data_IF_848196019107
#
_entry.id   IF_848196019107
#
_cell.length_a   1.000
_cell.length_b   1.000
_cell.length_c   1.000
_cell.angle_alpha   90.00
_cell.angle_beta   90.00
_cell.angle_gamma   90.00
#
_symmetry.space_group_name_H-M   'P 1'
#
loop_
_entity.id
_entity.type
_entity.pdbx_description
1 polymer ?
#
# COMPACT_ATOMS: atom_id res chain seq x y z
N UNK A 1 -1.66 28.07 38.06
CA UNK A 1 -2.68 27.53 38.06
C UNK A 1 -2.67 27.21 36.55
N UNK A 2 -2.68 28.42 35.90
CA UNK A 2 -2.29 28.15 34.23
C UNK A 2 -1.26 26.89 33.85
N UNK A 3 -0.40 27.39 34.15
CA UNK A 3 0.56 25.95 33.75
C UNK A 3 0.50 24.60 33.68
N UNK A 4 -0.41 24.26 35.20
CA UNK A 4 -0.94 23.35 35.77
C UNK A 4 -2.33 22.56 34.26
N UNK A 5 -2.61 23.68 34.50
CA UNK A 5 -4.17 23.72 33.26
C UNK A 5 -3.90 22.82 32.05
N UNK A 6 -2.50 23.97 31.58
CA UNK A 6 -1.71 23.19 30.10
C UNK A 6 -1.27 21.85 30.17
N UNK A 7 -0.66 21.58 31.22
CA UNK A 7 0.05 20.28 31.16
C UNK A 7 -1.28 18.99 31.25
N UNK A 8 -2.43 19.39 32.43
CA UNK A 8 -3.63 18.57 32.01
C UNK A 8 -4.08 18.34 31.14
N UNK A 9 -4.50 19.40 30.41
CA UNK A 9 -5.14 19.80 29.02
C UNK A 9 -4.40 19.10 27.55
N UNK A 10 -3.68 19.03 27.71
CA UNK A 10 -2.15 18.35 26.62
C UNK A 10 -2.25 16.99 26.99
N UNK A 11 -2.27 16.37 28.54
CA UNK A 11 -2.07 15.22 28.20
C UNK A 11 -3.24 14.09 28.19
N UNK A 12 -4.68 15.24 28.27
CA UNK A 12 -6.19 14.99 27.99
C UNK A 12 -6.00 14.87 26.45
N UNK A 13 -5.41 15.80 25.59
CA UNK A 13 -5.33 15.80 23.92
C UNK A 13 -4.24 15.44 23.76
N UNK A 14 -3.27 14.24 24.47
CA UNK A 14 -2.76 13.23 23.92
C UNK A 14 -3.54 12.13 23.93
N UNK A 15 -4.12 11.43 24.79
CA UNK A 15 -5.03 10.62 25.01
C UNK A 15 -6.06 10.39 23.99
N UNK A 16 -6.84 11.79 23.73
CA UNK A 16 -7.61 11.82 22.78
C UNK A 16 -7.36 11.58 21.27
N UNK A 17 -5.97 11.98 21.17
CA UNK A 17 -5.38 12.23 19.80
C UNK A 17 -4.93 10.12 19.54
N UNK A 18 -4.62 9.71 20.55
CA UNK A 18 -4.37 8.31 20.42
C UNK A 18 -5.94 7.32 20.27
N UNK A 19 -6.76 7.65 21.21
CA UNK A 19 -8.36 7.48 20.69
C UNK A 19 -8.81 7.23 18.81
N UNK A 20 -8.24 8.68 18.53
CA UNK A 20 -8.94 9.25 17.11
C UNK A 20 -7.85 8.19 16.53
N UNK A 21 -6.85 8.08 16.58
CA UNK A 21 -6.22 7.37 15.84
C UNK A 21 -6.15 5.78 15.95
N UNK A 22 -7.03 5.32 16.40
CA UNK A 22 -7.21 4.27 16.92
C UNK A 22 -8.76 4.18 16.08
N UNK A 23 -9.83 4.98 15.76
CA UNK A 23 -10.94 5.27 15.21
C UNK A 23 -10.82 5.11 14.04
N UNK A 24 -9.29 6.11 13.78
CA UNK A 24 -9.28 6.39 12.15
C UNK A 24 -8.49 5.17 11.32
N UNK A 25 -7.97 3.72 11.85
CA UNK A 25 -7.48 3.02 11.80
C UNK A 25 -8.72 1.63 11.43
N UNK A 26 -9.71 1.94 12.93
CA UNK A 26 -10.80 0.84 12.46
C UNK A 26 -11.85 1.40 11.30
N UNK A 27 -11.68 2.35 10.79
CA UNK A 27 -12.56 2.61 9.32
C UNK A 27 -11.90 2.60 8.28
N UNK A 28 -10.38 2.44 8.25
CA UNK A 28 -9.07 2.09 6.91
C UNK A 28 -9.74 1.25 7.22
N UNK A 29 -9.16 0.23 8.03
CA UNK A 29 -9.29 -1.72 8.05
C UNK A 29 -10.74 -2.12 7.70
N UNK A 30 -12.30 -0.78 8.21
CA UNK A 30 -13.13 -1.63 7.55
C UNK A 30 -13.60 -1.27 6.14
N UNK A 31 -12.65 -0.31 5.55
CA UNK A 31 -12.76 -0.01 4.12
C UNK A 31 -11.82 -0.46 3.47
N UNK A 32 -10.70 -1.41 3.47
CA UNK A 32 -9.75 -1.85 3.07
C UNK A 32 -10.30 -3.30 3.42
N UNK A 33 -11.23 -3.95 4.24
CA UNK A 33 -12.01 -5.15 4.35
C UNK A 33 -13.38 -5.06 3.24
N UNK A 34 -14.24 -3.63 3.19
CA UNK A 34 -15.13 -3.58 2.21
C UNK A 34 -14.55 -3.29 0.64
N UNK A 35 -13.57 -3.03 0.32
CA UNK A 35 -13.25 -2.52 -0.83
C UNK A 35 -12.46 -4.29 -1.59
N UNK A 36 -13.52 -5.28 -2.38
CA UNK A 36 -12.85 -5.98 -2.89
C UNK A 36 -13.40 -5.68 -4.44
N UNK A 37 -12.33 -5.13 -5.09
CA UNK A 37 -12.70 -4.82 -6.42
C UNK A 37 -12.27 -5.59 -7.09
N UNK A 38 -12.32 -5.40 -8.85
CA UNK A 38 -11.78 -6.36 -9.86
C UNK A 38 -10.56 -7.15 -9.09
N UNK A 39 -11.23 -8.75 -8.80
CA UNK A 39 -9.77 -9.84 -7.69
C UNK A 39 -9.13 -8.98 -6.76
N UNK A 40 -9.83 -8.18 -6.12
CA UNK A 40 -8.91 -7.41 -4.92
C UNK A 40 -8.16 -5.62 -5.52
N UNK A 41 -8.31 -5.51 -6.30
CA UNK A 41 -7.39 -4.23 -6.95
C UNK A 41 -8.98 -3.36 -6.98
N UNK A 42 -8.26 -2.20 -6.75
CA UNK A 42 -9.72 -1.11 -6.76
C UNK A 42 -8.85 0.42 -7.32
N UNK A 43 -9.90 0.60 -8.48
CA UNK A 43 -9.14 2.13 -9.31
C UNK A 43 -7.58 1.75 -9.49
N UNK A 44 -7.06 3.07 -9.68
CA UNK A 44 -5.66 3.08 -9.83
C UNK A 44 -4.69 2.19 -8.78
N UNK A 45 -5.22 1.62 -7.73
CA UNK A 45 -4.32 0.47 -7.16
C UNK A 45 -3.49 -0.69 -7.99
N UNK A 46 -4.38 -0.89 -9.07
CA UNK A 46 -3.87 -1.82 -9.76
C UNK A 46 -2.22 -1.11 -10.49
N UNK A 47 -2.57 -0.25 -11.30
CA UNK A 47 -1.80 0.74 -11.37
C UNK A 47 -0.19 0.81 -10.68
N UNK A 48 -0.58 0.99 -9.79
CA UNK A 48 0.36 1.61 -8.66
C UNK A 48 1.19 0.16 -7.92
N UNK A 49 0.41 -0.84 -7.85
CA UNK A 49 0.76 -1.51 -7.63
C UNK A 49 2.02 -3.21 -8.08
N UNK A 50 0.78 -2.73 -9.48
CA UNK A 50 1.82 -3.59 -11.02
C UNK A 50 3.22 -3.27 -11.00
N UNK A 51 2.97 -1.57 -10.92
CA UNK A 51 4.51 -0.95 -11.40
C UNK A 51 5.34 -1.48 -9.77
N UNK A 52 5.02 -1.16 -8.88
CA UNK A 52 5.77 -1.76 -7.81
C UNK A 52 6.36 -2.86 -8.05
N UNK A 53 5.47 -3.86 -8.64
CA UNK A 53 6.05 -5.50 -8.46
C UNK A 53 6.94 -5.16 -9.77
N UNK A 54 6.51 -4.65 -10.78
CA UNK A 54 7.07 -4.68 -12.09
C UNK A 54 8.80 -3.87 -11.99
N UNK A 55 8.95 -2.95 -10.89
CA UNK A 55 9.97 -2.37 -10.34
C UNK A 55 10.63 -3.50 -9.68
N UNK A 56 9.96 -4.04 -9.00
CA UNK A 56 11.06 -5.14 -7.52
C UNK A 56 11.70 -6.29 -8.52
N UNK A 57 10.66 -6.79 -9.89
CA UNK A 57 11.61 -7.77 -10.10
C UNK A 57 12.59 -7.54 -11.52
N UNK A 58 12.23 -6.49 -11.97
CA UNK A 58 12.64 -5.89 -13.60
C UNK A 58 13.95 -5.03 -13.10
N UNK A 59 13.96 -4.13 -12.20
CA UNK A 59 14.82 -3.41 -12.08
C UNK A 59 16.01 -3.73 -11.20
N UNK A 60 15.21 -4.53 -9.61
CA UNK A 60 16.06 -5.20 -8.88
C UNK A 60 16.63 -6.29 -8.81
N UNK A 61 15.53 -7.15 -9.80
CA UNK A 61 15.73 -8.74 -10.22
C UNK A 61 15.75 -9.40 -8.70
N UNK A 62 14.23 -8.60 -7.65
CA UNK A 62 14.19 -9.32 -7.05
C UNK A 62 12.70 -9.83 -6.45
N UNK A 63 12.04 -10.63 -5.53
CA UNK A 63 10.82 -10.76 -5.70
C UNK A 63 10.00 -10.64 -4.32
N UNK A 64 9.14 -10.67 -4.09
CA UNK A 64 8.33 -10.79 -2.87
C UNK A 64 8.80 -11.65 -2.07
N UNK A 65 8.79 -11.22 -0.66
CA UNK A 65 8.53 -12.30 0.34
C UNK A 65 7.63 -13.20 0.63
N UNK A 66 7.94 -15.10 0.39
CA UNK A 66 6.96 -15.68 0.24
C UNK A 66 7.04 -16.32 1.71
N UNK A 67 5.09 -16.39 2.41
CA UNK A 67 5.07 -17.18 3.22
C UNK A 67 4.96 -18.52 3.31
N UNK A 68 5.09 -19.63 4.07
CA UNK A 68 4.55 -20.87 3.93
C UNK A 68 5.59 -21.69 2.83
N UNK A 69 4.62 -23.10 2.82
CA UNK A 69 4.80 -23.98 2.06
C UNK A 69 3.98 -23.58 0.68
N UNK A 70 3.26 -22.59 0.22
CA UNK A 70 2.74 -22.10 -0.91
C UNK A 70 3.42 -20.96 -1.87
N UNK A 71 2.94 -20.77 -3.02
CA UNK A 71 3.63 -19.50 -3.42
C UNK A 71 2.60 -19.34 -4.90
N UNK A 72 2.36 -18.04 -4.85
CA UNK A 72 1.59 -17.24 -5.53
C UNK A 72 2.17 -16.88 -6.96
N UNK A 73 2.28 -17.68 -8.18
CA UNK A 73 2.97 -17.30 -9.17
C UNK A 73 2.12 -16.67 -10.24
N UNK A 74 1.64 -16.09 -11.04
CA UNK A 74 1.46 -15.69 -12.73
C UNK A 74 2.50 -16.53 -13.70
N UNK A 75 1.90 -17.61 -13.65
CA UNK A 75 2.79 -17.99 -15.15
C UNK A 75 2.01 -17.80 -16.42
N UNK A 76 2.97 -16.47 -17.01
CA UNK A 76 2.75 -16.06 -18.55
C UNK A 76 3.40 -17.38 -19.41
N UNK A 77 2.44 -17.81 -20.50
CA UNK A 77 2.28 -18.70 -21.21
C UNK A 77 2.62 -18.25 -22.83
N UNK A 78 3.52 -19.39 -23.73
CA UNK A 78 4.05 -18.88 -24.93
C UNK A 78 2.89 -19.30 -25.62
N UNK A 79 2.72 -18.36 -26.90
CA UNK A 79 1.70 -17.78 -27.49
C UNK A 79 1.16 -18.94 -28.03
N UNK A 80 1.45 -20.22 -28.57
CA UNK A 80 1.31 -21.74 -28.74
C UNK A 80 0.11 -22.44 -27.84
N UNK A 81 0.37 -22.25 -26.48
CA UNK A 81 -0.05 -23.28 -25.48
C UNK A 81 -1.64 -22.98 -25.56
N UNK A 82 -2.09 -24.60 -25.55
CA UNK A 82 -3.86 -24.16 -24.86
C UNK A 82 -3.39 -23.81 -23.51
N UNK A 83 -4.53 -23.13 -22.99
CA UNK A 83 -4.66 -22.75 -21.29
C UNK A 83 -5.08 -23.54 -20.80
N UNK A 84 -5.98 -24.31 -20.82
CA UNK A 84 -6.96 -25.77 -20.41
C UNK A 84 -6.34 -27.02 -20.28
N UNK A 85 -5.23 -27.21 -21.60
CA UNK A 85 -4.60 -28.08 -21.46
C UNK A 85 -3.22 -28.11 -20.16
N UNK A 86 -3.09 -26.66 -20.49
CA UNK A 86 -1.98 -26.04 -19.71
C UNK A 86 -2.08 -26.44 -17.88
N UNK A 87 -3.41 -25.72 -17.54
CA UNK A 87 -4.50 -26.27 -16.64
C UNK A 87 -4.18 -27.52 -15.72
N UNK A 88 -4.46 -28.70 -16.84
CA UNK A 88 -4.97 -29.86 -16.27
C UNK A 88 -2.96 -30.33 -16.03
N UNK A 89 -2.26 -29.67 -17.10
CA UNK A 89 -0.56 -30.65 -16.44
C UNK A 89 -0.17 -29.95 -14.92
N UNK A 90 -0.57 -28.01 -14.80
CA UNK A 90 -0.17 -27.69 -13.39
C UNK A 90 -0.74 -28.20 -12.12
N UNK A 91 -2.20 -28.52 -12.38
CA UNK A 91 -3.17 -29.22 -11.44
C UNK A 91 -2.32 -30.69 -10.68
N UNK A 92 -1.54 -31.44 -11.59
CA UNK A 92 -1.40 -32.40 -11.02
C UNK A 92 0.54 -32.43 -10.65
N UNK A 93 0.74 -30.81 -10.64
CA UNK A 93 2.01 -30.63 -9.53
C UNK A 93 1.20 -30.38 -8.24
N UNK A 94 -0.24 -30.09 -8.07
CA UNK A 94 -0.69 -29.75 -6.83
C UNK A 94 -1.33 -28.46 -7.10
N UNK A 95 -0.87 -27.60 -7.80
CA UNK A 95 -1.18 -26.23 -7.59
C UNK A 95 -2.76 -25.67 -8.28
N UNK A 96 -2.94 -25.03 -7.18
CA UNK A 96 -4.80 -24.43 -7.34
C UNK A 96 -4.49 -23.35 -8.10
N UNK A 97 -5.22 -23.40 -9.10
CA UNK A 97 -5.12 -22.15 -10.40
C UNK A 97 -6.31 -21.48 -9.95
N UNK A 98 -5.98 -20.49 -9.54
CA UNK A 98 -7.17 -19.53 -9.42
C UNK A 98 -8.17 -18.37 -9.95
N UNK A 99 -7.07 -17.98 -11.34
CA UNK A 99 -7.52 -17.37 -12.55
C UNK A 99 -6.35 -17.40 -13.74
N UNK A 100 -7.57 -17.65 -14.64
CA UNK A 100 -7.06 -18.42 -16.44
C UNK A 100 -7.75 -17.48 -17.47
N UNK A 101 -8.39 -16.66 -17.43
CA UNK A 101 -8.81 -16.14 -18.38
C UNK A 101 -8.24 -14.17 -18.44
N UNK A 102 -7.21 -14.51 -18.65
CA UNK A 102 -6.63 -13.59 -19.12
C UNK A 102 -6.86 -13.30 -20.67
N UNK A 103 -7.53 -12.38 -21.25
CA UNK A 103 -7.44 -11.73 -22.31
C UNK A 103 -6.29 -11.07 -23.49
N UNK A 104 -5.48 -10.11 -22.84
CA UNK A 104 -5.01 -9.43 -23.29
C UNK A 104 -3.08 -10.11 -23.13
N UNK A 105 -3.19 -11.03 -22.72
CA UNK A 105 -1.59 -11.82 -22.63
C UNK A 105 -2.73 -13.38 -22.20
N UNK A 106 -1.64 -14.59 -22.82
CA UNK A 106 -1.94 -15.45 -21.68
C UNK A 106 -1.00 -15.80 -21.11
N UNK A 107 -1.92 -16.44 -19.80
CA UNK A 107 -1.16 -16.39 -18.69
C UNK A 107 -2.28 -17.44 -17.64
N UNK A 108 -1.83 -18.23 -16.67
CA UNK A 108 -2.63 -18.95 -15.38
C UNK A 108 -2.19 -18.15 -14.39
N UNK A 109 -2.84 -17.65 -13.14
CA UNK A 109 -2.21 -17.40 -11.74
C UNK A 109 -2.53 -18.73 -10.78
N UNK A 110 -1.74 -19.07 -10.43
CA UNK A 110 -1.93 -20.22 -9.42
C UNK A 110 -1.10 -20.11 -8.25
N UNK A 111 -1.74 -21.02 -7.06
CA UNK A 111 -1.09 -21.15 -6.01
C UNK A 111 -0.57 -22.63 -6.01
N UNK A 112 1.08 -22.70 -6.05
CA UNK A 112 1.55 -23.81 -5.96
C UNK A 112 2.79 -24.14 -4.74
N UNK A 113 2.78 -25.50 -4.20
CA UNK A 113 3.29 -25.81 -3.53
C UNK A 113 5.22 -25.63 -4.02
N UNK A 114 5.59 -25.43 -2.95
CA UNK A 114 7.03 -24.77 -2.98
C UNK A 114 7.80 -26.15 -3.48
N UNK A 115 7.65 -27.15 -2.84
CA UNK A 115 8.30 -28.68 -3.42
C UNK A 115 8.28 -29.16 -4.87
N UNK A 116 6.87 -28.41 -5.36
CA UNK A 116 6.52 -28.70 -7.04
C UNK A 116 6.77 -27.43 -7.44
N UNK A 117 6.90 -25.94 -7.53
CA UNK A 117 7.23 -25.10 -7.53
C UNK A 117 8.44 -25.32 -9.19
N UNK A 118 9.71 -25.45 -8.53
CA UNK A 118 10.51 -25.58 -9.90
C UNK A 118 10.07 -26.69 -10.58
N UNK A 119 9.39 -27.65 -10.79
CA UNK A 119 8.98 -28.46 -11.90
C UNK A 119 7.87 -27.36 -12.86
N UNK A 120 6.79 -26.49 -12.17
CA UNK A 120 5.81 -26.13 -12.90
C UNK A 120 6.73 -24.88 -13.46
N UNK A 121 7.55 -23.74 -12.54
CA UNK A 121 7.98 -23.05 -13.37
C UNK A 121 9.29 -22.92 -14.15
N UNK A 122 9.37 -24.28 -15.00
CA UNK A 122 10.44 -24.83 -16.15
C UNK A 122 9.84 -25.58 -17.04
N UNK A 123 8.79 -25.86 -16.74
CA UNK A 123 7.63 -26.18 -18.11
C UNK A 123 8.16 -25.62 -19.38
N UNK A 124 7.82 -25.97 -20.67
CA UNK A 124 8.43 -25.44 -21.68
C UNK A 124 7.57 -24.27 -22.09
N UNK A 125 6.19 -24.79 -21.93
CA UNK A 125 5.26 -23.48 -22.18
C UNK A 125 5.03 -22.07 -21.02
N UNK A 126 5.43 -22.33 -20.20
CA UNK A 126 5.79 -21.08 -19.48
C UNK A 126 6.92 -20.16 -20.23
N UNK A 127 6.99 -18.77 -20.79
CA UNK A 127 7.64 -18.08 -21.09
C UNK A 127 7.82 -16.81 -19.96
N UNK A 128 7.62 -16.78 -18.71
CA UNK A 128 7.77 -15.89 -17.95
C UNK A 128 6.96 -16.27 -16.51
N UNK A 129 7.75 -16.34 -15.34
CA UNK A 129 7.08 -16.44 -14.02
C UNK A 129 6.76 -14.97 -13.47
N UNK A 130 6.17 -14.80 -12.43
CA UNK A 130 6.04 -13.54 -11.75
C UNK A 130 5.75 -14.20 -10.59
N UNK A 131 6.36 -13.59 -9.66
CA UNK A 131 5.84 -14.13 -7.90
C UNK A 131 5.08 -13.27 -7.26
N UNK A 132 4.29 -13.26 -6.79
CA UNK A 132 3.30 -12.78 -5.84
C UNK A 132 1.84 -12.65 -6.36
N UNK A 133 1.32 -11.57 -5.99
CA UNK A 133 -0.66 -11.71 -6.67
C UNK A 133 -0.96 -11.49 -7.48
N UNK A 134 -1.78 -11.85 -8.13
CA UNK A 134 -2.44 -12.02 -9.57
C UNK A 134 -2.40 -10.78 -10.43
N UNK A 135 -1.95 -10.69 -11.41
CA UNK A 135 -2.10 -9.33 -12.16
C UNK A 135 -3.60 -9.32 -12.95
N UNK A 136 -3.59 -7.99 -13.03
CA UNK A 136 -4.97 -7.24 -13.67
C UNK A 136 -5.07 -7.85 -14.97
N UNK A 137 -5.90 -8.07 -16.09
CA UNK A 137 -5.83 -8.53 -17.19
C UNK A 137 -6.27 -7.01 -17.81
N UNK A 138 -4.81 -6.15 -18.27
CA UNK A 138 -5.07 -4.95 -19.19
C UNK A 138 -3.93 -5.21 -20.10
N UNK A 139 -3.69 -4.28 -20.85
CA UNK A 139 -2.84 -4.55 -22.11
C UNK A 139 -1.38 -3.63 -21.72
N UNK A 140 -0.70 -4.68 -22.06
CA UNK A 140 0.59 -4.30 -21.36
C UNK A 140 1.09 -4.36 -19.78
N UNK A 141 0.37 -4.59 -19.13
CA UNK A 141 0.05 -4.36 -18.01
C UNK A 141 1.72 -5.32 -17.39
N UNK A 142 1.97 -6.26 -17.68
CA UNK A 142 3.00 -7.24 -17.12
C UNK A 142 4.58 -6.63 -17.67
N UNK A 143 4.59 -5.54 -18.12
CA UNK A 143 5.73 -4.85 -18.46
C UNK A 143 5.52 -3.44 -17.97
N UNK A 144 4.55 -2.68 -17.71
CA UNK A 144 4.14 -1.36 -17.36
C UNK A 144 4.88 -1.11 -15.87
N UNK A 145 5.77 0.10 -15.92
CA UNK A 145 6.31 0.82 -14.94
C UNK A 145 5.69 1.98 -14.28
N UNK A 146 5.01 2.33 -14.80
CA UNK A 146 4.28 3.74 -14.93
C UNK A 146 5.22 4.88 -14.02
N UNK A 147 6.20 5.37 -15.20
CA UNK A 147 6.76 6.27 -15.40
C UNK A 147 6.00 7.45 -15.73
N UNK A 148 5.03 8.10 -15.35
CA UNK A 148 4.63 9.28 -15.25
C UNK A 148 4.50 9.69 -14.29
N UNK A 149 4.60 8.69 -13.18
CA UNK A 149 4.74 9.82 -11.63
C UNK A 149 6.29 8.97 -10.96
N UNK A 150 6.93 9.91 -10.50
CA UNK A 150 7.94 9.78 -9.65
C UNK A 150 8.00 8.22 -8.92
N UNK A 151 9.37 7.36 -8.78
CA UNK A 151 9.16 5.85 -7.75
C UNK A 151 8.76 6.20 -6.78
N UNK A 152 8.92 7.47 -6.09
CA UNK A 152 9.56 6.81 -4.16
C UNK A 152 8.21 6.44 -3.36
N UNK A 153 6.81 6.62 -3.93
CA UNK A 153 5.62 5.69 -3.29
C UNK A 153 5.49 4.27 -3.66
N UNK A 154 6.14 3.85 -5.06
CA UNK A 154 6.22 2.89 -5.44
C UNK A 154 7.28 1.97 -4.50
N UNK A 155 8.60 2.55 -4.06
CA UNK A 155 9.55 1.84 -3.39
C UNK A 155 8.96 1.86 -2.14
N UNK A 156 7.65 2.61 -1.37
CA UNK A 156 7.47 2.40 0.05
C UNK A 156 6.53 1.34 0.08
N UNK A 157 5.58 1.03 -1.52
CA UNK A 157 4.95 0.07 -1.61
C UNK A 157 6.14 -1.53 -2.36
N UNK A 158 7.12 -1.38 -2.72
CA UNK A 158 7.94 -2.51 -2.74
C UNK A 158 8.56 -3.12 -1.12
N UNK A 159 8.72 -2.31 -0.35
CA UNK A 159 9.21 -2.30 1.01
C UNK A 159 8.58 -3.31 1.54
N UNK A 160 7.13 -2.79 1.48
CA UNK A 160 5.94 -3.13 2.37
C UNK A 160 5.73 -4.82 1.18
N UNK A 161 5.93 -4.78 0.18
CA UNK A 161 6.03 -6.50 -0.63
C UNK A 161 7.32 -7.41 -0.05
N UNK A 162 8.50 -6.85 0.51
CA UNK A 162 9.62 -7.82 1.00
C UNK A 162 9.52 -7.85 2.03
N UNK A 163 8.69 -7.04 2.87
CA UNK A 163 8.87 -7.37 4.58
C UNK A 163 7.02 -8.02 4.52
N UNK A 164 6.29 -7.83 4.08
CA UNK A 164 5.06 -8.96 4.83
C UNK A 164 4.59 -9.20 3.67
N UNK A 165 4.87 -9.22 2.32
CA UNK A 165 4.46 -10.35 1.32
C UNK A 165 3.99 -9.19 0.19
N UNK A 166 3.03 -9.88 -1.27
CA UNK A 166 2.46 -8.89 -1.88
C UNK A 166 0.90 -9.37 -1.79
N UNK A 167 0.28 -8.99 -1.41
CA UNK A 167 -1.05 -9.32 -1.28
C UNK A 167 -1.60 -8.11 -0.58
N UNK A 168 -3.11 -7.73 -0.94
CA UNK A 168 -4.31 -6.61 -0.81
C UNK A 168 -3.35 -5.80 0.56
N UNK A 169 -3.41 -6.49 1.75
CA UNK A 169 -3.29 -5.81 2.87
C UNK A 169 -2.10 -5.67 3.19
N UNK A 170 -0.87 -6.12 2.58
CA UNK A 170 0.34 -5.89 2.59
C UNK A 170 0.99 -4.30 2.32
N UNK A 171 0.32 -4.43 0.62
CA UNK A 171 0.81 -3.12 0.07
C UNK A 171 0.23 -1.86 0.54
N UNK A 172 -0.92 -1.99 0.69
CA UNK A 172 -2.18 -0.90 1.35
C UNK A 172 -0.79 -0.19 2.81
N UNK A 173 -0.26 -1.33 3.75
CA UNK A 173 0.35 -1.24 4.74
C UNK A 173 0.83 1.10 4.59
N UNK A 174 1.67 0.89 3.75
CA UNK A 174 2.26 2.15 3.41
C UNK A 174 1.58 3.36 3.63
N UNK A 175 0.36 3.36 2.60
CA UNK A 175 -0.43 4.43 2.43
C UNK A 175 -1.24 4.40 4.42
N UNK A 176 -1.75 3.22 5.14
CA UNK A 176 -1.87 3.49 6.29
C UNK A 176 -1.54 3.86 7.14
N UNK A 177 0.04 3.41 7.32
CA UNK A 177 0.81 4.29 7.97
C UNK A 177 1.05 5.94 7.68
N UNK A 178 0.84 6.16 6.38
CA UNK A 178 1.03 7.91 5.95
C UNK A 178 -0.09 8.33 6.11
N UNK A 179 -1.29 8.38 6.41
CA UNK A 179 -2.79 8.57 7.20
C UNK A 179 -2.35 9.13 8.57
N UNK A 180 -2.01 7.88 9.73
CA UNK A 180 -2.14 8.14 10.79
C UNK A 180 -0.85 9.16 10.58
N UNK A 181 0.60 8.98 9.69
CA UNK A 181 1.26 10.76 10.02
C UNK A 181 0.58 11.70 9.85
N UNK A 182 -0.25 11.85 8.51
CA UNK A 182 -0.69 13.19 8.67
C UNK A 182 -1.60 13.87 9.50
N UNK A 183 -2.29 12.45 10.31
CA UNK A 183 -3.14 13.34 11.18
C UNK A 183 -2.23 13.85 12.66
N UNK A 184 -1.36 13.14 13.17
CA UNK A 184 -0.84 13.34 14.03
C UNK A 184 0.24 14.61 13.26
N UNK A 185 0.68 14.81 12.17
CA UNK A 185 1.56 16.12 12.01
C UNK A 185 1.00 17.07 11.84
N UNK A 186 -0.75 17.41 11.15
CA UNK A 186 -1.41 18.19 11.33
C UNK A 186 -1.81 19.02 12.84
N UNK A 187 -2.16 17.66 13.88
CA UNK A 187 -2.02 17.95 15.24
C UNK A 187 -0.85 18.81 15.73
N UNK A 188 0.45 18.63 15.65
CA UNK A 188 1.52 19.28 16.35
C UNK A 188 1.34 20.68 15.23
N UNK A 189 1.06 20.90 13.90
CA UNK A 189 1.18 21.80 13.35
C UNK A 189 0.31 22.81 13.86
N UNK A 190 -0.76 22.50 14.18
CA UNK A 190 -1.95 23.35 15.14
C UNK A 190 -1.84 23.56 16.17
N UNK A 191 -1.18 22.80 17.16
CA UNK A 191 -0.76 23.12 18.49
C UNK A 191 0.23 24.23 18.42
N UNK A 192 1.38 24.14 17.42
CA UNK A 192 2.14 25.12 17.33
C UNK A 192 1.94 26.35 16.72
N UNK A 193 1.19 26.39 15.81
CA UNK A 193 0.56 27.64 15.20
C UNK A 193 -0.26 28.77 16.08
N UNK A 194 -0.95 27.57 17.15
CA UNK A 194 -1.99 28.43 18.61
C UNK A 194 -0.96 28.34 19.96
N UNK A 195 0.24 27.93 19.61
CA UNK A 195 1.05 28.02 20.76
C UNK A 195 0.68 29.58 21.98
N UNK A 196 1.04 30.29 21.73
CA UNK A 196 0.75 31.44 22.37
C UNK A 196 -0.23 31.88 22.94
N UNK A 197 -1.56 30.89 22.41
CA UNK A 197 -2.60 30.78 23.18
C UNK A 197 -2.85 29.83 24.45
N UNK A 198 -1.97 29.20 24.79
CA UNK A 198 -1.37 27.87 26.16
C UNK A 198 -2.25 26.89 25.86
N UNK A 199 -3.10 26.57 26.94
CA UNK A 199 -4.20 25.20 26.69
C UNK A 199 -5.32 25.30 25.33
N UNK A 200 -5.57 26.26 25.40
CA UNK A 200 -6.55 26.62 23.57
C UNK A 200 -5.77 25.93 22.36
N UNK A 201 -4.32 25.99 22.39
CA UNK A 201 -3.89 25.28 21.58
C UNK A 201 -4.03 23.75 21.46
N UNK A 202 -4.11 23.13 22.41
CA UNK A 202 -4.38 21.64 22.51
C UNK A 202 -5.86 21.19 22.08
N UNK A 203 -6.56 21.74 22.64
CA UNK A 203 -7.93 21.69 22.08
C UNK A 203 -8.46 21.98 20.24
N UNK A 204 -7.85 22.70 20.15
CA UNK A 204 -8.14 22.86 18.85
C UNK A 204 -7.15 22.14 17.87
N UNK A 205 -5.78 21.84 18.06
CA UNK A 205 -4.96 20.57 17.79
C UNK A 205 -6.22 19.13 17.89
N UNK A 206 -6.73 18.63 19.16
CA UNK A 206 -7.56 17.96 18.86
C UNK A 206 -8.47 17.66 18.20
N UNK A 207 -9.45 19.25 17.89
CA UNK A 207 -10.51 19.10 17.08
C UNK A 207 -10.18 18.97 15.75
N UNK A 208 -9.09 20.04 15.24
CA UNK A 208 -7.97 19.42 14.44
C UNK A 208 -8.20 17.66 13.81
N UNK A 209 -7.24 17.12 14.50
CA UNK A 209 -7.14 15.86 14.13
C UNK A 209 -8.07 14.90 14.38
N UNK A 210 -9.57 15.40 14.98
CA UNK A 210 -10.64 14.73 14.74
C UNK A 210 -11.40 14.82 13.46
N UNK A 211 -11.26 16.09 13.22
CA UNK A 211 -12.04 16.42 11.98
C UNK A 211 -11.62 16.10 10.71
N UNK A 212 -9.77 15.65 10.99
CA UNK A 212 -9.06 14.82 9.78
C UNK A 212 -9.41 13.46 9.88
N UNK A 213 -9.75 12.90 10.86
CA UNK A 213 -10.23 11.26 11.14
C UNK A 213 -11.41 11.10 11.03
N UNK A 214 -12.68 11.94 10.23
CA UNK A 214 -14.04 11.90 9.57
C UNK A 214 -13.78 12.26 8.39
N UNK A 215 -12.32 12.58 7.43
CA UNK A 215 -12.41 13.04 6.51
C UNK A 215 -12.32 11.76 5.46
N UNK A 216 -13.41 11.60 4.73
CA UNK A 216 -13.62 10.22 3.18
C UNK A 216 -12.50 10.34 2.72
N UNK A 217 -12.25 11.03 2.06
CA UNK A 217 -11.23 11.67 1.05
C UNK A 217 -9.62 11.02 1.97
N UNK A 218 -9.48 11.36 3.17
CA UNK A 218 -7.68 11.07 3.81
C UNK A 218 -8.36 9.64 4.46
N UNK A 219 -9.63 8.91 4.46
CA UNK A 219 -9.70 7.18 5.27
C UNK A 219 -9.53 6.46 3.50
N UNK A 220 -9.79 7.25 2.45
CA UNK A 220 -10.08 6.49 1.55
C UNK A 220 -8.84 6.65 0.63
N UNK A 221 -8.02 7.59 0.60
CA UNK A 221 -6.30 7.35 -0.13
C UNK A 221 -5.55 6.57 1.19
N UNK A 222 -5.70 6.35 2.39
CA UNK A 222 -5.29 6.32 3.37
C UNK A 222 -5.34 4.28 2.87
N UNK A 223 -6.88 3.85 3.01
CA UNK A 223 -7.05 2.50 2.92
C UNK A 223 -6.38 2.00 1.49
N UNK A 224 -6.58 2.38 0.48
CA UNK A 224 -5.16 1.70 -0.76
C UNK A 224 -4.09 1.81 -1.22
N UNK A 225 -3.29 1.44 -1.88
CA UNK A 225 -2.04 1.47 -2.41
C UNK A 225 -2.31 2.86 -3.57
N UNK A 226 -2.80 3.76 -3.42
CA UNK A 226 -2.85 4.78 -4.08
C UNK A 226 -1.41 6.20 -3.65
N UNK A 227 -1.04 6.27 -4.89
CA UNK A 227 0.42 7.42 -4.57
C UNK A 227 0.08 9.08 -3.86
N UNK A 228 -1.12 9.22 -3.93
CA UNK A 228 -2.41 10.93 -3.80
C UNK A 228 -1.69 11.23 -2.23
N UNK A 229 -1.67 9.27 -1.23
CA UNK A 229 -1.57 9.74 0.34
C UNK A 229 0.28 10.41 0.23
N UNK A 230 0.58 9.31 -0.16
CA UNK A 230 2.52 10.10 0.47
C UNK A 230 2.73 10.98 -0.38
N UNK A 231 2.19 11.90 -1.45
CA UNK A 231 1.80 13.30 -1.77
C UNK A 231 1.19 13.94 -0.90
N UNK A 232 0.25 13.63 -0.29
CA UNK A 232 -0.36 14.72 0.93
C UNK A 232 0.96 14.43 2.40
N UNK A 233 1.01 13.22 2.55
CA UNK A 233 2.32 13.47 3.54
C UNK A 233 3.71 13.90 3.71
N UNK A 234 4.08 14.00 2.70
CA UNK A 234 5.52 14.85 2.21
C UNK A 234 5.08 16.06 2.65
N UNK A 235 3.90 16.93 2.00
CA UNK A 235 3.46 18.33 2.10
C UNK A 235 3.44 18.70 3.49
N UNK A 236 2.42 17.97 3.74
CA UNK A 236 2.08 18.21 5.09
C UNK A 236 3.24 18.27 6.30
N UNK A 237 4.51 17.04 5.65
CA UNK A 237 5.87 17.33 6.64
C UNK A 237 6.91 18.18 6.26
N UNK A 238 6.26 18.78 5.16
CA UNK A 238 7.81 19.62 4.63
C UNK A 238 6.65 21.55 5.16
N UNK A 239 5.35 21.09 5.78
CA UNK A 239 4.93 22.37 6.24
C UNK A 239 5.28 22.04 7.90
N UNK A 240 5.42 20.75 8.72
CA UNK A 240 5.97 21.06 9.61
C UNK A 240 7.29 21.25 10.03
N UNK A 241 7.98 20.85 8.94
CA UNK A 241 9.57 21.28 8.87
C UNK A 241 9.94 22.47 9.06
N UNK A 242 9.01 23.51 8.37
CA UNK A 242 9.00 24.94 7.98
C UNK A 242 8.48 25.15 9.42
N UNK A 243 7.77 24.99 10.27
CA UNK A 243 7.25 25.69 11.44
C UNK A 243 8.15 25.26 12.60
N UNK A 244 8.76 24.24 12.92
CA UNK A 244 9.91 23.34 13.38
C UNK A 244 10.86 24.17 13.42
N UNK A 245 11.55 25.42 12.40
CA UNK A 245 12.57 25.76 11.68
C UNK A 245 13.46 25.23 11.18
N UNK A 246 13.12 24.15 10.63
CA UNK A 246 13.67 23.39 9.80
C UNK A 246 13.82 23.12 7.61
N UNK A 247 13.90 24.82 7.84
CA UNK A 247 13.76 25.21 6.09
C UNK A 247 14.37 24.28 5.47
N UNK A 248 15.80 23.92 5.76
CA UNK A 248 16.73 22.52 4.88
C UNK A 248 15.24 21.66 4.46
N UNK A 249 14.93 20.83 5.61
CA UNK A 249 14.12 19.54 5.46
C UNK A 249 13.24 19.63 4.66
N UNK A 250 12.68 20.93 4.61
CA UNK A 250 11.11 21.13 4.28
C UNK A 250 11.46 21.40 2.55
N UNK A 251 12.95 21.69 2.34
CA UNK A 251 12.86 21.48 0.54
C UNK A 251 13.53 19.94 0.14
N UNK A 252 13.06 19.70 0.84
CA UNK A 252 13.54 17.93 0.26
C UNK A 252 12.34 17.29 0.25
N UNK A 253 10.91 17.96 0.33
CA UNK A 253 10.22 17.01 0.23
C UNK A 253 8.93 18.04 -0.66
#
# INVERSE_FOLDING_TARGET
MREALRRYVWLISVIALIAILINFNIKVLDNVNSMYGDHGYVSDECWYVEAARNILHKVFGLSPIMWGDKVNVTLVLTGGTDVEEFKDVVMRYGAEVIKDDYTYFKAIYAVVPIETLNYVIHLPNVSRVIYGYMYLDKSGIIDYLNMEHPPLGKYFIILSMLTCGDVPICWRIPSIISGNIIIVATFLIMAMALRDRGWVAYVFATLTALSLSFDPMLINSSSLAMLDVFVSLFTVLALLAVMVGKSKLSGLF
#
